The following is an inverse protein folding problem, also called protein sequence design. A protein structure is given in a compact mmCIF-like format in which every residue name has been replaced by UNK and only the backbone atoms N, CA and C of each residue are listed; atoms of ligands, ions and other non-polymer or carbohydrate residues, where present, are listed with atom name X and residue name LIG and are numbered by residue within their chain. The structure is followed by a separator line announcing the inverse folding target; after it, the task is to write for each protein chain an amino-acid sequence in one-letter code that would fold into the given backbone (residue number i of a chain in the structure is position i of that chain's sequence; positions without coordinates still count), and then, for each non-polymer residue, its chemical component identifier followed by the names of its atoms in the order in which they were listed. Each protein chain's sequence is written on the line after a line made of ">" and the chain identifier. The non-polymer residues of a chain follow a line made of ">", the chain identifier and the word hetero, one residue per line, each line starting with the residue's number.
data_IF_943946491313
#
_entry.id   IF_943946491313
#
_cell.length_a   1.000
_cell.length_b   1.000
_cell.length_c   1.000
_cell.angle_alpha   90.00
_cell.angle_beta   90.00
_cell.angle_gamma   90.00
#
_symmetry.space_group_name_H-M   'P 1'
#
loop_
_entity.id
_entity.type
_entity.pdbx_description
1 polymer ?
#
# COMPACT_ATOMS: atom_id res chain seq x y z
N UNK A 1 -3.84 -12.01 33.39
CA UNK A 1 -5.04 -11.51 32.55
C UNK A 1 -5.01 -11.63 31.25
N UNK A 2 -6.00 -12.54 30.47
CA UNK A 2 -6.10 -12.50 29.25
C UNK A 2 -7.51 -11.89 28.83
N UNK A 3 -6.96 -10.75 29.01
CA UNK A 3 -8.03 -9.96 28.58
C UNK A 3 -8.41 -10.10 27.24
N UNK A 4 -9.82 -10.22 27.15
CA UNK A 4 -10.68 -10.54 26.14
C UNK A 4 -10.54 -9.36 24.50
N UNK A 5 -10.38 -9.90 24.10
CA UNK A 5 -10.62 -8.44 22.91
C UNK A 5 -11.69 -8.06 22.46
N UNK A 6 -12.30 -6.89 22.58
CA UNK A 6 -13.08 -6.50 22.25
C UNK A 6 -13.51 -6.93 20.59
N UNK A 7 -14.64 -6.31 20.14
CA UNK A 7 -15.74 -6.62 18.66
C UNK A 7 -14.55 -5.41 17.66
N UNK A 8 -13.98 -4.19 18.27
CA UNK A 8 -13.91 -3.78 17.30
C UNK A 8 -12.04 -4.39 16.94
N UNK A 9 -11.31 -4.26 18.21
CA UNK A 9 -10.19 -5.23 18.14
C UNK A 9 -10.03 -6.30 17.15
N UNK A 10 -10.90 -7.25 17.21
CA UNK A 10 -11.04 -8.59 16.21
C UNK A 10 -11.06 -8.26 15.10
N UNK A 11 -11.98 -7.01 14.70
CA UNK A 11 -12.40 -6.61 13.45
C UNK A 11 -11.41 -6.12 12.69
N UNK A 12 -10.53 -5.32 13.90
CA UNK A 12 -9.08 -4.81 13.20
C UNK A 12 -8.24 -5.61 13.05
N UNK A 13 -8.20 -6.62 13.58
CA UNK A 13 -7.12 -7.56 13.48
C UNK A 13 -7.21 -8.36 12.41
N UNK A 14 -8.46 -8.66 12.47
CA UNK A 14 -9.10 -9.76 10.97
C UNK A 14 -8.68 -9.42 9.57
N UNK A 15 -8.69 -7.85 9.86
CA UNK A 15 -8.66 -7.20 8.50
C UNK A 15 -6.75 -7.44 7.99
N UNK A 16 -6.53 -6.70 9.21
CA UNK A 16 -4.70 -6.50 8.60
C UNK A 16 -4.50 -8.28 8.47
N UNK A 17 -4.73 -8.75 9.30
CA UNK A 17 -4.55 -10.23 9.28
C UNK A 17 -5.02 -10.80 7.49
N UNK A 18 -6.21 -10.31 7.10
CA UNK A 18 -5.75 -10.61 5.93
C UNK A 18 -5.24 -10.04 4.74
N UNK A 19 -5.42 -8.27 4.56
CA UNK A 19 -4.44 -7.88 3.70
C UNK A 19 -2.70 -8.18 3.84
N UNK A 20 -2.45 -8.94 5.20
CA UNK A 20 -1.10 -9.25 5.28
C UNK A 20 -1.08 -10.59 4.42
N UNK A 21 -2.31 -11.51 4.86
CA UNK A 21 -1.99 -13.15 4.09
C UNK A 21 -2.01 -12.74 2.49
N UNK A 22 -2.67 -11.90 1.92
CA UNK A 22 -3.19 -11.92 0.51
C UNK A 22 -2.05 -10.75 0.20
N UNK A 23 -1.13 -10.23 0.66
CA UNK A 23 0.26 -9.70 0.18
C UNK A 23 0.99 -10.93 0.13
N UNK A 24 1.05 -11.42 1.05
CA UNK A 24 2.35 -12.70 1.14
C UNK A 24 1.84 -13.95 0.49
N UNK A 25 0.85 -13.94 0.09
CA UNK A 25 0.09 -15.48 -1.10
C UNK A 25 0.25 -14.52 -2.52
N UNK A 26 0.60 -13.15 -2.77
CA UNK A 26 0.81 -13.11 -4.07
C UNK A 26 -0.37 -12.44 -4.81
N UNK A 27 -1.88 -12.55 -3.59
CA UNK A 27 -3.15 -12.39 -4.28
C UNK A 27 -3.43 -10.75 -4.43
N UNK A 28 -2.42 -10.35 -3.80
CA UNK A 28 -3.11 -8.47 -3.75
C UNK A 28 -2.06 -7.95 -4.99
N UNK A 29 -3.22 -7.74 -5.93
CA UNK A 29 -2.85 -7.44 -7.15
C UNK A 29 -3.85 -5.73 -7.42
N UNK A 30 -2.94 -4.97 -7.78
CA UNK A 30 -3.31 -3.47 -7.80
C UNK A 30 -4.13 -2.98 -9.29
N UNK A 31 -3.89 -3.50 -10.17
CA UNK A 31 -4.11 -3.33 -11.39
C UNK A 31 -3.76 -4.28 -12.58
N UNK A 32 -4.39 -5.26 -13.10
CA UNK A 32 -4.28 -6.07 -14.39
C UNK A 32 -5.61 -6.06 -14.87
N UNK A 33 -5.67 -5.55 -15.95
CA UNK A 33 -6.94 -5.81 -17.10
C UNK A 33 -7.69 -7.53 -17.11
N UNK A 34 -6.49 -8.25 -16.95
CA UNK A 34 -6.82 -9.70 -16.67
C UNK A 34 -7.11 -10.19 -15.72
N UNK A 35 -7.12 -9.31 -14.56
CA UNK A 35 -7.31 -10.49 -13.16
C UNK A 35 -8.67 -9.92 -12.69
N UNK A 36 -9.39 -10.87 -12.30
CA UNK A 36 -10.72 -11.31 -11.95
C UNK A 36 -11.06 -10.11 -10.83
N UNK A 37 -9.87 -10.38 -9.82
CA UNK A 37 -10.16 -9.44 -8.47
C UNK A 37 -8.77 -8.77 -8.56
N UNK A 38 -8.74 -6.96 -8.68
CA UNK A 38 -8.48 -6.46 -8.18
C UNK A 38 -8.19 -5.31 -6.70
N UNK A 39 -7.20 -4.73 -6.30
CA UNK A 39 -7.43 -4.12 -4.98
C UNK A 39 -7.51 -2.63 -5.62
N UNK A 40 -8.64 -1.90 -5.48
CA UNK A 40 -8.45 -0.64 -5.95
C UNK A 40 -8.22 0.46 -4.53
N UNK A 41 -6.73 0.65 -4.22
CA UNK A 41 -6.35 1.60 -3.22
C UNK A 41 -6.67 2.93 -3.03
N UNK A 42 -7.30 3.21 -1.93
CA UNK A 42 -7.50 4.57 -1.78
C UNK A 42 -6.97 5.99 -1.73
N UNK A 43 -5.66 5.56 -1.47
CA UNK A 43 -4.54 6.56 -1.69
C UNK A 43 -2.78 5.77 -1.91
N UNK A 44 -2.06 6.13 -2.04
CA UNK A 44 -0.72 6.28 -1.74
C UNK A 44 0.73 7.15 -1.60
N UNK A 45 1.61 6.68 -0.71
CA UNK A 45 3.02 7.51 -0.96
C UNK A 45 3.75 6.82 -1.07
N UNK A 46 4.53 7.70 -2.19
CA UNK A 46 6.19 6.84 -2.57
C UNK A 46 7.42 7.23 -2.03
N UNK A 47 7.78 6.41 -1.27
CA UNK A 47 9.36 6.46 -0.46
C UNK A 47 9.98 6.26 -1.78
N UNK A 48 10.88 8.00 -2.33
CA UNK A 48 11.76 7.72 -2.87
C UNK A 48 12.97 8.41 -2.08
N UNK A 49 14.29 7.75 -2.54
CA UNK A 49 15.83 8.14 -2.77
C UNK A 49 16.09 9.46 -3.35
N UNK A 50 17.46 9.48 -2.74
CA UNK A 50 18.11 11.25 -3.03
C UNK A 50 17.96 11.24 -4.64
N UNK A 51 18.35 9.97 -5.55
CA UNK A 51 18.72 9.78 -6.62
C UNK A 51 16.93 10.59 -7.47
N UNK A 52 15.83 9.85 -6.88
CA UNK A 52 14.38 10.30 -7.49
C UNK A 52 14.01 8.90 -7.74
N UNK A 53 14.62 7.70 -7.00
CA UNK A 53 14.17 6.27 -7.45
C UNK A 53 13.04 6.33 -6.64
N UNK A 54 11.98 5.42 -6.99
CA UNK A 54 11.11 5.23 -5.54
C UNK A 54 11.52 3.47 -5.32
N UNK A 55 12.14 3.31 -4.04
CA UNK A 55 12.36 2.66 -3.27
C UNK A 55 11.37 1.51 -2.37
N UNK A 56 10.26 2.77 -1.98
CA UNK A 56 9.25 1.74 -1.10
C UNK A 56 7.60 2.27 -1.58
N UNK A 57 6.51 2.07 -0.93
CA UNK A 57 4.98 2.46 -1.41
C UNK A 57 5.00 1.69 0.06
N UNK A 58 3.91 2.86 0.58
CA UNK A 58 2.60 3.25 1.62
C UNK A 58 1.58 3.18 1.04
N UNK A 59 0.55 1.98 1.18
CA UNK A 59 -0.63 2.05 0.15
C UNK A 59 -1.79 1.87 1.40
N UNK A 60 -2.91 3.13 1.35
CA UNK A 60 -3.97 3.09 2.10
C UNK A 60 -5.15 2.05 1.31
N UNK A 61 -5.21 0.68 2.09
CA UNK A 61 -6.08 -0.26 1.69
C UNK A 61 -7.65 0.21 2.15
N UNK A 62 -7.53 0.25 3.32
CA UNK A 62 -9.04 0.76 3.78
C UNK A 62 -9.32 1.85 4.60
N UNK A 63 -10.67 2.45 4.59
CA UNK A 63 -10.85 3.36 5.41
C UNK A 63 -12.37 3.53 5.81
N UNK A 64 -12.95 4.13 6.74
CA UNK A 64 -14.62 3.85 6.92
C UNK A 64 -14.51 3.41 8.41
N UNK A 65 -13.36 2.78 9.08
CA UNK A 65 -13.75 2.00 10.19
C UNK A 65 -12.57 2.03 10.20
N UNK A 66 -11.94 0.66 11.00
CA UNK A 66 -9.85 0.50 10.57
C UNK A 66 -9.58 1.41 9.27
N UNK A 67 -8.50 1.99 9.63
CA UNK A 67 -7.42 2.41 8.56
C UNK A 67 -6.29 1.42 8.66
N UNK A 68 -6.05 1.18 7.62
CA UNK A 68 -5.23 -0.03 7.22
C UNK A 68 -4.53 0.23 6.22
N UNK A 69 -2.93 -0.05 6.25
CA UNK A 69 -1.93 0.67 5.34
C UNK A 69 -0.94 -0.68 5.42
N UNK A 70 -0.65 -0.63 4.06
CA UNK A 70 0.50 -1.81 3.57
C UNK A 70 2.04 -0.55 3.78
N UNK A 71 2.64 -1.28 3.79
CA UNK A 71 3.95 -0.27 4.44
C UNK A 71 5.19 -0.94 3.95
N UNK A 72 5.44 -1.16 2.71
CA UNK A 72 6.63 -1.85 2.05
C UNK A 72 8.17 -2.01 2.75
N UNK A 73 8.38 -0.42 3.25
CA UNK A 73 9.74 0.29 3.57
C UNK A 73 9.39 -0.78 5.70
N UNK A 74 8.55 -0.99 6.17
CA UNK A 74 8.42 -1.51 7.71
C UNK A 74 8.89 -2.64 7.38
N UNK A 75 7.67 -3.22 6.34
CA UNK A 75 7.69 -4.84 5.89
C UNK A 75 6.40 -5.39 6.32
N UNK A 76 5.45 -4.45 6.95
CA UNK A 76 4.30 -4.61 7.74
C UNK A 76 2.99 -4.17 6.65
N UNK A 77 1.49 -4.86 6.77
CA UNK A 77 0.57 -4.42 7.21
C UNK A 77 0.04 -4.19 8.37
N UNK A 78 -0.27 -2.83 8.40
CA UNK A 78 -0.29 -1.59 9.61
C UNK A 78 -1.98 -1.16 9.63
N UNK A 79 -2.66 -1.47 10.80
CA UNK A 79 -4.05 -1.23 10.83
C UNK A 79 -4.24 -0.29 12.49
N UNK A 80 -5.14 0.96 12.10
CA UNK A 80 -5.58 1.39 13.39
C UNK A 80 -7.01 1.86 13.86
N UNK A 81 -7.50 1.62 14.64
CA UNK A 81 -8.80 2.28 15.22
C UNK A 81 -8.64 2.36 16.38
N UNK A 82 -9.20 4.12 16.51
CA UNK A 82 -9.17 5.04 17.89
C UNK A 82 -7.70 4.91 18.21
N UNK A 83 -7.90 4.19 19.38
CA UNK A 83 -6.66 4.01 20.19
C UNK A 83 -5.42 2.43 19.79
N UNK A 84 -6.56 1.65 19.19
CA UNK A 84 -6.20 0.15 19.12
C UNK A 84 -5.08 0.19 17.88
N UNK A 85 -3.80 -0.25 17.48
CA UNK A 85 -3.27 -0.33 16.51
C UNK A 85 -2.48 -1.87 16.53
N UNK A 86 -2.44 -2.43 15.23
CA UNK A 86 -2.17 -3.81 15.32
C UNK A 86 -1.01 -4.00 13.91
N UNK A 87 -0.47 -5.00 14.14
CA UNK A 87 0.68 -4.95 12.72
C UNK A 87 1.38 -6.00 12.50
N UNK A 88 0.82 -6.69 10.92
CA UNK A 88 1.64 -7.71 10.69
C UNK A 88 2.85 -8.10 9.86
N UNK A 89 3.92 -8.64 10.18
CA UNK A 89 4.94 -8.97 8.93
C UNK A 89 4.45 -9.31 7.82
N UNK A 90 5.23 -8.89 6.70
CA UNK A 90 4.82 -9.67 5.35
C UNK A 90 6.19 -9.59 4.73
N UNK A 91 6.08 -10.83 3.45
CA UNK A 91 7.20 -11.21 3.01
C UNK A 91 6.41 -11.48 1.42
N UNK A 92 7.64 -11.45 0.21
CA UNK A 92 7.33 -11.83 -0.94
C UNK A 92 6.74 -10.80 -1.73
N UNK A 93 6.89 -9.60 -1.09
CA UNK A 93 5.80 -8.25 -1.61
C UNK A 93 6.69 -7.42 -2.96
N UNK A 94 7.80 -7.79 -3.51
CA UNK A 94 8.74 -7.10 -4.87
C UNK A 94 7.81 -6.62 -5.63
N UNK A 95 6.26 -7.71 -6.06
CA UNK A 95 5.65 -7.47 -7.14
C UNK A 95 4.75 -6.16 -7.03
N UNK A 96 4.58 -5.78 -5.87
CA UNK A 96 3.85 -4.31 -5.52
C UNK A 96 4.74 -3.38 -6.00
N UNK A 97 5.93 -3.26 -5.32
CA UNK A 97 6.93 -2.73 -5.56
C UNK A 97 7.05 -2.03 -7.30
N UNK A 98 7.44 -3.53 -7.69
CA UNK A 98 7.77 -3.47 -9.16
C UNK A 98 6.24 -2.42 -9.70
N UNK A 99 5.11 -2.56 -9.69
CA UNK A 99 3.56 -2.18 -9.84
C UNK A 99 3.75 -0.61 -9.62
N UNK A 100 3.85 -0.89 -8.51
CA UNK A 100 4.14 1.13 -8.02
C UNK A 100 5.42 1.70 -8.82
N UNK A 101 6.63 1.24 -9.00
CA UNK A 101 7.73 1.79 -9.44
C UNK A 101 7.26 2.03 -10.98
N UNK A 102 6.51 1.04 -11.85
CA UNK A 102 6.19 1.23 -12.95
C UNK A 102 5.26 3.07 -13.27
N UNK A 103 4.58 2.94 -12.20
CA UNK A 103 3.42 3.76 -12.28
C UNK A 103 3.72 4.99 -11.76
N UNK A 104 5.18 5.46 -11.08
CA UNK A 104 5.89 6.30 -10.71
C UNK A 104 6.49 6.46 -11.80
N UNK A 105 7.26 6.14 -12.41
CA UNK A 105 7.93 6.32 -13.72
C UNK A 105 7.58 6.99 -14.86
N UNK A 106 5.98 6.12 -14.72
CA UNK A 106 5.52 6.87 -16.07
C UNK A 106 4.78 8.58 -15.58
N UNK A 107 4.40 8.56 -14.58
CA UNK A 107 3.80 9.79 -14.16
C UNK A 107 5.06 10.84 -13.78
N UNK A 108 6.46 10.93 -13.59
CA UNK A 108 7.78 11.59 -13.83
C UNK A 108 8.26 12.01 -15.16
N UNK A 109 7.91 10.72 -15.98
CA UNK A 109 8.30 10.95 -17.64
C UNK A 109 6.90 12.05 -17.99
N UNK A 110 5.87 11.94 -17.76
CA UNK A 110 4.86 12.86 -18.13
C UNK A 110 4.81 14.15 -16.89
N UNK A 111 5.52 14.48 -16.48
CA UNK A 111 5.88 15.67 -15.88
C UNK A 111 7.09 16.59 -16.49
N UNK A 112 8.15 15.53 -16.59
CA UNK A 112 9.30 16.44 -17.78
C UNK A 112 8.75 16.49 -19.00
N UNK A 113 7.93 16.08 -19.69
CA UNK A 113 7.18 16.76 -21.02
C UNK A 113 6.30 17.52 -20.92
N UNK A 114 5.52 17.63 -19.91
CA UNK A 114 4.47 18.94 -19.40
C UNK A 114 5.67 20.21 -19.37
N UNK A 115 6.66 20.04 -18.67
CA UNK A 115 7.58 21.37 -18.04
C UNK A 115 8.22 21.52 -19.77
N UNK A 116 8.98 20.32 -20.00
CA UNK A 116 9.72 21.51 -21.49
C UNK A 116 8.68 21.80 -22.30
N UNK A 117 7.23 21.81 -22.78
CA UNK A 117 6.15 22.15 -23.40
C UNK A 117 5.75 23.65 -22.88
N UNK A 118 5.90 24.13 -21.74
CA UNK A 118 5.70 25.09 -20.60
C UNK A 118 7.27 26.31 -21.15
N UNK A 119 8.07 25.46 -20.87
CA UNK A 119 9.43 26.26 -21.33
C UNK A 119 9.55 27.01 -23.15
N UNK A 120 9.01 26.61 -23.57
CA UNK A 120 9.24 26.84 -25.14
C UNK A 120 8.00 27.59 -25.67
N UNK A 121 7.32 28.69 -24.71
CA UNK A 121 6.27 29.70 -24.54
C UNK A 121 7.26 31.42 -24.18
#
# INVERSE_FOLDING_TARGET
>A
MNEKLNDCQLQLRSMVDQYADDCTSGEMQFYDSEAKNYYEPYDWDYCVNRLGEMEDVMVLLAGGGPTIWLNTREQVVEGYWGSDSYKKPIYDYEYIIEYFAEHYNAMESQKAINLNKRGQL
#
